data_IF_601742686742
#
_entry.id   IF_601742686742
#
_cell.length_a   1.000
_cell.length_b   1.000
_cell.length_c   1.000
_cell.angle_alpha   90.00
_cell.angle_beta   90.00
_cell.angle_gamma   90.00
#
_symmetry.space_group_name_H-M   'P 1'
#
loop_
_entity.id
_entity.type
_entity.pdbx_description
1 polymer ?
#
# COMPACT_ATOMS: atom_id res chain seq x y z
N UNK A 1 -50.55 -4.62 38.12
CA UNK A 1 -49.28 -4.70 38.10
C UNK A 1 -48.92 -4.87 36.44
N UNK A 2 -48.74 -3.64 36.26
CA UNK A 2 -48.08 -3.57 34.72
C UNK A 2 -46.33 -4.71 34.50
N UNK A 3 -46.27 -5.73 33.74
CA UNK A 3 -45.51 -6.36 33.26
C UNK A 3 -44.55 -5.42 32.16
N UNK A 4 -43.43 -4.77 32.16
CA UNK A 4 -42.64 -4.16 31.40
C UNK A 4 -42.23 -4.99 30.06
N UNK A 5 -42.76 -4.68 28.72
CA UNK A 5 -42.15 -5.49 27.80
C UNK A 5 -40.75 -5.46 27.81
N UNK A 6 -40.09 -7.03 27.73
CA UNK A 6 -38.95 -6.82 26.77
C UNK A 6 -39.13 -7.24 25.32
N UNK A 7 -38.58 -6.01 24.82
CA UNK A 7 -38.22 -5.46 23.35
C UNK A 7 -36.97 -6.25 22.35
N UNK A 8 -36.97 -7.82 22.24
CA UNK A 8 -35.87 -8.54 21.57
C UNK A 8 -35.87 -8.70 20.35
N UNK A 9 -35.88 -6.93 19.54
CA UNK A 9 -35.86 -6.74 18.49
C UNK A 9 -34.38 -6.40 18.14
N UNK A 10 -33.21 -6.67 18.10
CA UNK A 10 -32.15 -6.80 17.21
C UNK A 10 -31.21 -7.85 17.15
N UNK A 11 -31.94 -9.22 17.19
CA UNK A 11 -30.92 -10.41 16.25
C UNK A 11 -30.04 -9.77 14.65
N UNK A 12 -29.30 -8.91 15.21
CA UNK A 12 -28.54 -8.74 13.88
C UNK A 12 -27.80 -9.85 13.51
N UNK A 13 -28.77 -10.41 12.25
CA UNK A 13 -27.87 -11.34 11.48
C UNK A 13 -26.68 -10.73 11.04
N UNK A 14 -25.15 -10.98 11.33
CA UNK A 14 -24.41 -10.62 11.01
C UNK A 14 -23.98 -10.93 9.01
N UNK A 15 -24.26 -10.04 8.42
CA UNK A 15 -24.05 -11.26 6.98
C UNK A 15 -22.56 -11.67 7.23
N UNK A 16 -23.07 -12.72 6.90
CA UNK A 16 -21.75 -13.61 6.39
C UNK A 16 -20.75 -13.03 5.33
N UNK A 17 -19.85 -11.89 5.93
CA UNK A 17 -19.16 -12.32 4.88
C UNK A 17 -18.18 -12.90 4.87
N UNK A 18 -18.52 -13.29 3.17
CA UNK A 18 -17.52 -14.66 2.78
C UNK A 18 -16.43 -13.91 2.08
N UNK A 19 -15.96 -12.40 2.39
CA UNK A 19 -14.68 -12.13 1.83
C UNK A 19 -13.41 -13.42 1.84
N UNK A 20 -13.07 -13.65 0.95
CA UNK A 20 -12.11 -14.31 0.45
C UNK A 20 -10.58 -13.44 0.63
N UNK A 21 -10.66 -12.67 2.14
CA UNK A 21 -9.53 -12.20 3.04
C UNK A 21 -8.32 -12.94 2.32
N UNK A 22 -8.32 -14.31 2.50
CA UNK A 22 -6.96 -15.60 2.45
C UNK A 22 -6.87 -15.68 0.74
N UNK A 23 -7.04 -14.51 0.11
CA UNK A 23 -6.44 -14.55 -1.40
C UNK A 23 -5.65 -14.08 -1.59
N UNK A 24 -4.87 -13.35 -0.52
CA UNK A 24 -3.46 -12.74 -1.29
C UNK A 24 -2.40 -12.94 -0.39
N UNK A 25 -1.80 -13.56 0.59
CA UNK A 25 -1.06 -14.09 1.31
C UNK A 25 -0.56 -15.50 0.68
N UNK A 26 -1.70 -16.50 0.05
CA UNK A 26 -1.05 -17.74 -0.36
C UNK A 26 -0.66 -17.51 -1.83
N UNK A 27 -0.55 -16.15 -2.25
CA UNK A 27 0.33 -15.81 -3.32
C UNK A 27 1.77 -15.21 -3.15
N UNK A 28 1.79 -15.46 -1.56
CA UNK A 28 3.72 -14.57 -0.92
C UNK A 28 4.19 -15.94 -0.22
N UNK A 29 5.70 -15.70 -0.72
CA UNK A 29 6.67 -16.66 -0.23
C UNK A 29 6.70 -16.02 0.89
N UNK A 30 7.39 -17.02 2.31
CA UNK A 30 7.72 -16.24 3.45
C UNK A 30 9.08 -15.64 3.63
N UNK A 31 9.39 -15.31 2.37
CA UNK A 31 10.49 -14.25 2.68
C UNK A 31 10.25 -12.98 1.88
N UNK A 32 8.96 -13.44 1.12
CA UNK A 32 8.61 -11.80 0.95
C UNK A 32 7.78 -11.56 1.88
N UNK A 33 6.81 -12.38 2.18
CA UNK A 33 6.23 -11.77 3.99
C UNK A 33 7.15 -10.90 4.78
N UNK A 34 8.77 -11.72 5.07
CA UNK A 34 9.82 -11.08 5.79
C UNK A 34 10.20 -9.72 5.74
N UNK A 35 9.66 -9.36 4.11
CA UNK A 35 10.53 -7.98 3.72
C UNK A 35 9.10 -6.87 3.81
N UNK A 36 8.06 -7.40 4.28
CA UNK A 36 6.98 -6.71 4.39
C UNK A 36 6.65 -6.17 6.30
N UNK A 37 7.04 -7.46 7.21
CA UNK A 37 7.14 -7.12 8.33
C UNK A 37 8.69 -6.60 8.60
N UNK A 38 10.21 -6.36 7.82
CA UNK A 38 10.86 -5.99 8.35
C UNK A 38 11.55 -5.14 6.80
N UNK A 39 10.78 -3.63 6.04
CA UNK A 39 11.15 -3.54 5.19
C UNK A 39 12.25 -2.43 5.26
N UNK A 40 13.79 -3.18 4.20
CA UNK A 40 14.53 -2.83 3.63
C UNK A 40 14.45 -1.32 3.26
N UNK A 41 13.60 -0.30 3.20
CA UNK A 41 13.21 0.64 2.60
C UNK A 41 12.28 1.18 3.17
N UNK A 42 12.74 2.55 3.89
CA UNK A 42 11.34 3.79 4.36
C UNK A 42 10.38 4.57 3.77
N UNK A 43 9.35 3.83 3.38
CA UNK A 43 8.45 4.76 2.62
C UNK A 43 8.14 6.06 3.24
N UNK A 44 8.10 7.37 2.27
CA UNK A 44 7.73 8.67 2.58
C UNK A 44 6.05 8.71 2.21
N UNK A 45 5.45 8.10 1.29
CA UNK A 45 3.76 7.94 0.93
C UNK A 45 3.07 7.06 2.30
N UNK A 46 2.33 6.98 2.01
CA UNK A 46 1.69 6.06 2.77
C UNK A 46 1.38 5.22 1.66
N UNK A 47 1.21 3.42 2.03
CA UNK A 47 1.25 2.28 1.33
C UNK A 47 -0.30 2.41 0.28
N UNK A 48 -1.33 3.42 1.17
CA UNK A 48 -2.79 3.17 0.52
C UNK A 48 -2.66 4.30 -0.76
N UNK A 49 -1.99 4.98 -0.43
CA UNK A 49 -1.53 6.25 -1.32
C UNK A 49 -0.49 5.80 -2.94
N UNK A 50 0.50 4.99 -2.99
CA UNK A 50 1.28 3.97 -3.36
C UNK A 50 0.99 3.18 -4.01
N UNK A 51 -0.23 2.57 -3.59
CA UNK A 51 -1.13 1.57 -4.54
C UNK A 51 -2.28 2.10 -5.09
N UNK A 52 -2.76 3.11 -5.24
CA UNK A 52 -3.75 3.67 -5.68
C UNK A 52 -3.71 3.73 -7.05
N UNK A 53 -3.74 3.51 -7.96
CA UNK A 53 -3.57 3.16 -9.93
C UNK A 53 -4.33 4.94 -9.86
N UNK A 54 -5.00 5.28 -9.26
CA UNK A 54 -6.13 6.55 -9.48
C UNK A 54 -5.27 7.72 -8.83
N UNK A 55 -4.14 7.71 -8.01
CA UNK A 55 -3.80 9.16 -7.46
C UNK A 55 -3.44 9.69 -8.94
N UNK A 56 -2.99 9.37 -9.69
CA UNK A 56 -3.10 10.68 -11.30
C UNK A 56 -4.11 10.11 -12.09
N UNK A 57 -5.22 10.68 -11.86
CA UNK A 57 -6.47 10.51 -12.90
C UNK A 57 -6.12 10.41 -14.07
N UNK A 58 -6.36 10.09 -14.98
CA UNK A 58 -6.66 9.22 -15.99
C UNK A 58 -7.50 9.02 -15.81
N UNK A 59 -8.83 9.61 -16.80
CA UNK A 59 -10.15 8.99 -17.42
C UNK A 59 -10.12 7.32 -18.20
N UNK A 60 -8.86 6.75 -18.63
CA UNK A 60 -8.47 5.35 -19.02
C UNK A 60 -8.32 4.44 -17.65
N UNK A 61 -8.74 3.38 -17.72
CA UNK A 61 -8.54 2.16 -16.47
C UNK A 61 -7.25 2.02 -16.51
N UNK A 62 -6.70 2.44 -15.25
CA UNK A 62 -4.52 2.93 -14.90
C UNK A 62 -4.32 1.14 -15.07
N UNK A 63 -3.11 1.44 -16.02
CA UNK A 63 -2.46 0.28 -15.36
C UNK A 63 -1.91 -0.79 -14.41
N UNK A 64 -1.73 -2.02 -14.65
CA UNK A 64 -0.84 -2.48 -13.44
C UNK A 64 0.37 -2.06 -12.78
N UNK A 65 0.42 -1.15 -11.68
CA UNK A 65 1.71 -0.62 -10.95
C UNK A 65 2.71 -2.20 -10.84
N UNK A 66 3.67 -1.91 -11.92
CA UNK A 66 4.99 -2.53 -11.03
C UNK A 66 5.67 -1.68 -10.08
N UNK A 67 7.01 -2.61 -9.69
CA UNK A 67 7.33 -1.94 -8.64
C UNK A 67 8.25 -0.93 -9.12
N UNK A 68 8.45 -0.80 -10.44
CA UNK A 68 9.47 0.67 -10.58
C UNK A 68 8.32 1.83 -10.28
N UNK A 69 7.15 1.94 -11.04
CA UNK A 69 6.30 2.40 -10.63
C UNK A 69 5.71 3.12 -9.59
N UNK A 70 5.66 1.93 -8.72
CA UNK A 70 5.69 2.44 -7.44
C UNK A 70 6.89 3.39 -6.27
N UNK A 71 8.02 2.55 -6.77
CA UNK A 71 9.19 3.45 -6.31
C UNK A 71 8.90 4.40 -6.71
N UNK A 72 9.11 4.89 -7.73
CA UNK A 72 8.85 6.14 -8.55
C UNK A 72 8.29 7.46 -7.79
N UNK A 73 7.23 6.77 -7.77
CA UNK A 73 6.00 7.62 -6.95
C UNK A 73 5.89 8.20 -5.26
N UNK A 74 7.42 7.03 -4.77
CA UNK A 74 7.69 6.71 -3.41
C UNK A 74 8.72 8.18 -3.74
N UNK A 75 9.62 8.07 -4.43
CA UNK A 75 10.60 8.57 -5.08
C UNK A 75 10.19 10.41 -5.02
N UNK A 76 9.34 10.54 -5.52
CA UNK A 76 8.59 11.83 -6.09
C UNK A 76 8.28 12.26 -4.71
N UNK A 77 7.77 11.81 -4.23
CA UNK A 77 6.92 12.35 -2.49
C UNK A 77 8.73 12.59 -1.55
N UNK A 78 9.60 11.55 -1.67
CA UNK A 78 10.57 12.34 -0.75
C UNK A 78 11.60 13.41 -1.74
N UNK A 79 11.51 13.55 -2.50
CA UNK A 79 11.73 14.95 -3.38
C UNK A 79 11.30 16.08 -3.38
N UNK A 80 9.88 16.47 -3.22
CA UNK A 80 9.15 16.82 -2.82
C UNK A 80 8.91 17.37 -1.70
N UNK A 81 9.26 16.79 -0.63
CA UNK A 81 9.36 16.74 1.20
C UNK A 81 10.38 17.39 1.27
N UNK A 82 11.81 17.38 0.35
CA UNK A 82 13.04 17.65 0.71
C UNK A 82 13.31 19.05 0.23
N UNK A 83 12.40 19.37 -0.59
CA UNK A 83 12.74 20.53 -1.71
C UNK A 83 11.23 21.36 -2.06
N UNK A 84 10.28 21.69 -0.67
CA UNK A 84 9.26 22.31 -1.03
C UNK A 84 9.20 23.28 -2.01
N UNK A 85 10.00 24.33 -2.25
CA UNK A 85 9.82 25.22 -2.84
C UNK A 85 10.40 24.97 -4.52
N UNK A 86 10.91 23.59 -4.78
CA UNK A 86 11.29 23.34 -6.20
C UNK A 86 10.04 22.37 -6.96
N UNK A 87 9.98 23.05 -7.92
CA UNK A 87 9.40 22.10 -8.68
C UNK A 87 9.76 21.42 -9.81
N UNK A 88 9.42 19.89 -9.79
CA UNK A 88 10.31 18.70 -10.56
C UNK A 88 9.08 18.67 -11.46
N UNK A 89 9.47 18.38 -12.85
CA UNK A 89 8.64 17.68 -13.90
C UNK A 89 8.87 16.68 -13.42
N UNK A 90 7.83 15.59 -14.32
CA UNK A 90 7.88 13.92 -14.40
C UNK A 90 8.99 13.95 -14.97
N UNK A 91 9.69 14.10 -16.14
CA UNK A 91 11.02 13.75 -16.91
C UNK A 91 11.81 13.72 -16.05
N UNK A 92 12.53 15.14 -14.86
CA UNK A 92 12.79 15.44 -14.03
C UNK A 92 13.29 13.91 -13.07
N UNK A 93 11.84 14.29 -12.26
CA UNK A 93 11.79 13.02 -11.32
C UNK A 93 12.11 11.84 -11.90
N UNK A 94 11.39 11.41 -12.96
CA UNK A 94 11.49 9.79 -13.77
C UNK A 94 13.41 9.41 -13.91
N UNK A 95 14.20 10.86 -14.27
CA UNK A 95 15.22 10.90 -14.40
C UNK A 95 16.00 10.62 -13.20
N UNK A 96 16.45 11.18 -12.57
CA UNK A 96 16.75 10.95 -11.23
C UNK A 96 16.34 9.48 -10.49
N UNK A 97 15.32 9.14 -10.30
CA UNK A 97 14.97 8.51 -9.94
C UNK A 97 15.37 7.08 -10.71
N UNK A 98 15.36 6.41 -12.06
CA UNK A 98 15.76 5.73 -12.45
C UNK A 98 17.54 5.45 -12.37
N UNK A 99 18.37 6.52 -12.24
CA UNK A 99 19.40 6.80 -11.54
C UNK A 99 19.74 5.86 -9.81
N UNK A 100 18.62 6.72 -9.29
CA UNK A 100 18.48 5.86 -7.64
C UNK A 100 18.24 4.32 -7.56
N UNK A 101 17.25 3.94 -8.70
CA UNK A 101 16.87 2.60 -8.82
C UNK A 101 17.57 1.26 -9.27
N UNK A 102 18.76 2.15 -9.90
CA UNK A 102 19.96 1.49 -10.43
C UNK A 102 20.93 0.88 -8.99
N UNK A 103 20.89 2.07 -8.24
CA UNK A 103 22.03 1.95 -7.24
C UNK A 103 21.22 1.63 -5.72
N UNK A 104 20.18 1.10 -5.92
CA UNK A 104 18.92 0.17 -4.99
C UNK A 104 19.44 -1.12 -4.96
N UNK A 105 19.70 -1.91 -3.62
CA UNK A 105 19.96 -3.23 -3.43
C UNK A 105 18.66 -3.95 -3.61
N UNK A 106 19.43 -5.27 -4.38
CA UNK A 106 18.50 -6.17 -4.65
C UNK A 106 17.44 -6.40 -3.43
N UNK A 107 17.44 -6.12 -2.53
CA UNK A 107 16.47 -6.53 -1.46
C UNK A 107 15.59 -5.41 -1.35
N UNK A 108 15.28 -4.26 -1.77
CA UNK A 108 14.52 -3.03 -1.86
C UNK A 108 14.25 -3.18 -3.75
N UNK A 109 15.11 -3.67 -4.56
CA UNK A 109 13.78 -3.99 -5.08
C UNK A 109 12.92 -4.99 -5.22
N UNK A 110 13.21 -6.31 -4.59
CA UNK A 110 12.52 -7.24 -4.20
C UNK A 110 11.00 -6.53 -3.21
N UNK A 111 11.55 -6.22 -2.61
CA UNK A 111 10.27 -5.36 -1.47
C UNK A 111 9.53 -4.37 -2.51
N UNK A 112 9.71 -3.38 -3.49
CA UNK A 112 8.87 -2.77 -4.28
C UNK A 112 8.17 -3.61 -4.86
N UNK A 113 8.89 -5.08 -5.95
CA UNK A 113 8.26 -6.50 -6.65
C UNK A 113 6.83 -6.63 -5.88
N UNK A 114 7.18 -6.90 -4.01
CA UNK A 114 6.01 -7.36 -3.38
C UNK A 114 5.40 -6.58 -3.26
N UNK A 115 5.16 -5.39 -3.28
CA UNK A 115 4.33 -4.12 -2.75
C UNK A 115 3.88 -3.94 -4.65
N UNK A 116 4.33 -4.44 -5.38
CA UNK A 116 3.16 -4.65 -6.97
C UNK A 116 2.53 -5.84 -6.87
N UNK A 117 2.48 -6.75 -6.37
CA UNK A 117 1.28 -7.85 -5.94
C UNK A 117 0.32 -7.79 -4.86
N UNK A 118 0.02 -6.85 -3.87
CA UNK A 118 -0.03 -6.38 -2.68
C UNK A 118 -1.81 -5.55 -3.62
N UNK A 119 -3.11 -6.12 -3.46
CA UNK A 119 -4.25 -5.73 -4.04
C UNK A 119 -4.19 -4.16 -3.53
N UNK A 120 -4.98 -3.21 -4.52
CA UNK A 120 -5.39 -1.97 -4.25
C UNK A 120 -6.00 -1.79 -3.15
N UNK A 121 -6.87 -2.44 -2.72
CA UNK A 121 -8.19 -2.85 -1.52
C UNK A 121 -7.84 -3.39 -0.67
N UNK A 122 -6.64 -4.19 -0.03
CA UNK A 122 -7.23 -4.75 1.23
C UNK A 122 -6.54 -3.97 2.21
N UNK A 123 -7.87 -3.49 2.51
CA UNK A 123 -7.66 -2.50 3.35
C UNK A 123 -7.75 -3.69 5.08
N UNK A 124 -7.75 -4.92 5.46
CA UNK A 124 -6.89 -5.81 6.30
C UNK A 124 -5.81 -5.55 6.27
N UNK A 125 -4.54 -5.84 4.99
CA UNK A 125 -3.17 -5.70 4.91
C UNK A 125 -3.24 -4.23 5.57
N UNK A 126 -3.24 -2.89 4.60
CA UNK A 126 -3.08 -1.90 5.25
C UNK A 126 -3.48 -1.49 6.79
N UNK A 127 -4.30 -2.18 7.31
CA UNK A 127 -4.19 -2.03 8.98
C UNK A 127 -3.10 -3.03 9.71
N UNK A 128 -2.45 -4.18 8.87
CA UNK A 128 -1.74 -4.85 10.08
C UNK A 128 -0.10 -4.33 9.49
N UNK A 129 0.11 -3.87 8.12
CA UNK A 129 1.09 -3.45 8.00
C UNK A 129 1.34 -2.06 8.60
N UNK A 130 0.23 -1.11 9.16
CA UNK A 130 -0.03 0.41 9.55
C UNK A 130 0.54 -0.01 11.26
N UNK A 131 -0.22 -1.27 11.67
CA UNK A 131 0.37 -1.36 13.37
C UNK A 131 1.62 -1.97 13.35
N UNK A 132 2.17 -2.36 12.44
CA UNK A 132 3.66 -3.48 12.41
C UNK A 132 4.79 -1.40 12.62
N UNK A 133 4.44 -0.94 11.94
CA UNK A 133 5.47 0.05 11.01
C UNK A 133 4.86 1.47 12.62
N UNK A 134 4.24 1.20 13.27
CA UNK A 134 3.48 2.76 14.40
C UNK A 134 3.64 2.12 15.77
N UNK A 135 4.84 1.25 16.08
CA UNK A 135 5.55 0.86 17.32
C UNK A 135 6.98 0.81 17.45
N UNK A 136 7.22 2.02 17.57
CA UNK A 136 8.22 2.56 18.22
C UNK A 136 7.89 4.11 19.59
#
# INVERSE_FOLDING_TARGET
>A
MAATLFNDQYLIDLPSIDMPTTLTFDLLTPSEIDLLDHPPYILTLSLGILLDPTYNRQPLPPRPQNAWIIFRGNFEGQLRAQHPHKLYTIHSVSKIASAQWKVQSDAVKKYFCVLSKLPENNTGLLFLITFINQKD
#
